data_IF_870531376908
#
_entry.id   IF_870531376908
#
_cell.length_a   1.000
_cell.length_b   1.000
_cell.length_c   1.000
_cell.angle_alpha   90.00
_cell.angle_beta   90.00
_cell.angle_gamma   90.00
#
_symmetry.space_group_name_H-M   'P 1'
#
loop_
_entity.id
_entity.type
_entity.pdbx_description
1 polymer ?
#
# COMPACT_ATOMS: atom_id res chain seq x y z
N UNK A 1 54.67 0.63 5.53
CA UNK A 1 53.24 -0.48 5.45
C UNK A 1 52.87 0.03 6.98
N UNK A 2 51.57 0.45 6.93
CA UNK A 2 50.97 0.14 8.41
C UNK A 2 50.92 -0.84 9.20
N UNK A 3 50.90 -1.27 10.44
CA UNK A 3 50.67 -2.83 11.05
C UNK A 3 49.37 -3.52 10.97
N UNK A 4 48.04 -2.32 9.67
CA UNK A 4 47.16 -3.15 9.93
C UNK A 4 46.88 -3.50 8.58
N UNK A 5 47.87 -3.45 7.27
CA UNK A 5 47.94 -4.22 6.32
C UNK A 5 48.07 -5.28 6.42
N UNK A 6 49.76 -5.56 7.05
CA UNK A 6 50.26 -6.49 7.44
C UNK A 6 49.09 -7.67 7.99
N UNK A 7 48.68 -7.26 9.25
CA UNK A 7 47.79 -7.82 10.03
C UNK A 7 46.69 -8.28 9.25
N UNK A 8 45.89 -7.28 8.61
CA UNK A 8 44.68 -8.01 7.30
C UNK A 8 45.05 -9.21 6.60
N UNK A 9 46.60 -9.31 5.79
CA UNK A 9 46.90 -9.82 4.68
C UNK A 9 46.83 -11.34 5.61
N UNK A 10 47.57 -11.60 6.70
CA UNK A 10 47.80 -13.01 7.79
C UNK A 10 46.41 -13.36 7.66
N UNK A 11 45.60 -12.63 8.34
CA UNK A 11 44.10 -13.21 8.87
C UNK A 11 43.39 -14.01 7.71
N UNK A 12 43.07 -13.26 6.38
CA UNK A 12 43.50 -13.41 5.09
C UNK A 12 43.97 -14.57 4.62
N UNK A 13 44.68 -15.36 5.30
CA UNK A 13 46.23 -16.33 4.42
C UNK A 13 46.89 -15.77 3.72
N UNK A 14 46.71 -15.03 2.77
CA UNK A 14 47.15 -13.83 1.79
C UNK A 14 48.36 -13.47 2.45
N UNK A 15 49.43 -13.37 3.50
CA UNK A 15 50.61 -13.01 3.91
C UNK A 15 51.43 -13.38 2.84
N UNK A 16 51.39 -13.99 1.73
CA UNK A 16 52.53 -13.90 0.22
C UNK A 16 52.37 -12.85 -0.36
N UNK A 17 51.46 -11.97 -0.29
CA UNK A 17 51.08 -10.93 -0.70
C UNK A 17 51.52 -9.53 -0.44
N UNK A 18 52.31 -9.65 0.97
CA UNK A 18 52.66 -8.44 1.64
C UNK A 18 54.07 -7.57 1.20
N UNK A 19 54.88 -8.43 0.83
CA UNK A 19 56.26 -7.70 0.09
C UNK A 19 55.25 -6.87 -1.39
N UNK A 20 54.62 -7.29 -2.15
CA UNK A 20 53.87 -6.75 -2.91
C UNK A 20 53.31 -5.58 -2.45
N UNK A 21 52.07 -5.83 -1.60
CA UNK A 21 51.65 -4.42 -0.87
C UNK A 21 52.74 -3.18 -0.71
N UNK A 22 53.54 -3.83 -0.05
CA UNK A 22 54.45 -2.94 0.82
C UNK A 22 55.50 -2.32 -0.50
N UNK A 23 55.84 -2.89 -1.81
CA UNK A 23 56.76 -2.04 -2.47
C UNK A 23 55.81 -1.30 -3.36
N UNK A 24 54.33 -1.21 -3.59
CA UNK A 24 54.00 -0.16 -3.88
C UNK A 24 53.05 0.66 -2.89
N UNK A 25 53.60 0.65 -1.64
CA UNK A 25 53.03 1.77 -0.71
C UNK A 25 51.66 1.61 -0.44
N UNK A 26 51.08 0.60 -0.19
CA UNK A 26 49.60 0.20 0.16
C UNK A 26 49.42 0.27 1.83
N UNK A 27 49.00 1.39 1.69
CA UNK A 27 48.70 1.80 3.20
C UNK A 27 46.96 1.18 3.82
N UNK A 28 46.63 1.80 5.03
CA UNK A 28 45.27 1.25 5.05
C UNK A 28 44.06 1.89 4.88
N UNK A 29 44.46 3.40 4.45
CA UNK A 29 43.26 4.13 2.98
C UNK A 29 43.51 3.97 1.85
N UNK A 30 44.67 3.40 1.26
CA UNK A 30 44.42 3.44 0.21
C UNK A 30 43.90 1.82 0.12
N UNK A 31 44.10 0.81 0.93
CA UNK A 31 43.33 -0.40 1.25
C UNK A 31 42.10 -0.51 0.93
N UNK A 32 41.58 0.50 1.48
CA UNK A 32 39.71 0.79 1.09
C UNK A 32 39.35 1.64 -0.10
N UNK A 33 40.45 1.27 -1.18
CA UNK A 33 40.55 2.26 -2.39
C UNK A 33 40.38 1.34 -3.54
N UNK A 34 41.04 -0.31 -2.97
CA UNK A 34 41.76 -1.04 -4.08
C UNK A 34 40.29 -1.26 -4.93
N UNK A 35 40.28 -1.80 -6.44
CA UNK A 35 39.58 -2.50 -7.24
C UNK A 35 40.27 -3.92 -8.14
N UNK A 36 38.95 -4.74 -8.48
CA UNK A 36 39.69 -5.82 -8.59
C UNK A 36 40.82 -5.71 -9.72
N UNK A 37 41.14 -4.60 -11.03
CA UNK A 37 42.20 -4.08 -11.64
C UNK A 37 42.92 -3.78 -10.86
N UNK A 38 42.85 -2.88 -9.59
CA UNK A 38 44.43 -2.64 -8.90
C UNK A 38 45.11 -3.84 -8.46
N UNK A 39 44.06 -4.72 -8.44
CA UNK A 39 44.55 -6.23 -7.87
C UNK A 39 45.49 -6.59 -8.35
N UNK A 40 44.78 -7.02 -9.83
CA UNK A 40 45.64 -7.44 -11.15
C UNK A 40 46.73 -6.94 -11.24
N UNK A 41 46.94 -5.27 -11.46
CA UNK A 41 48.33 -4.67 -11.60
C UNK A 41 49.13 -5.12 -10.47
N UNK A 42 48.98 -5.32 -9.37
CA UNK A 42 49.52 -5.69 -7.82
C UNK A 42 50.11 -7.08 -7.75
N UNK A 43 49.68 -7.66 -9.18
CA UNK A 43 50.34 -9.27 -9.64
C UNK A 43 49.59 -10.13 -8.65
N UNK A 44 48.32 -10.19 -8.21
CA UNK A 44 47.32 -10.88 -8.01
C UNK A 44 46.49 -11.39 -9.09
N UNK A 45 47.07 -12.90 -9.74
CA UNK A 45 46.80 -13.18 -10.20
C UNK A 45 45.46 -14.17 -10.56
N UNK A 46 45.36 -14.79 -9.30
CA UNK A 46 44.47 -15.63 -8.10
C UNK A 46 43.01 -15.26 -8.57
N UNK A 47 42.43 -15.29 -9.57
CA UNK A 47 40.62 -14.67 -9.39
C UNK A 47 40.15 -14.99 -7.45
N UNK A 48 40.42 -16.02 -7.23
CA UNK A 48 39.95 -16.42 -5.77
C UNK A 48 40.69 -15.43 -4.81
N UNK A 49 42.11 -15.05 -5.00
CA UNK A 49 42.71 -14.31 -4.00
C UNK A 49 42.11 -12.89 -4.02
N UNK A 50 42.13 -12.29 -5.26
CA UNK A 50 41.35 -11.28 -5.52
C UNK A 50 39.74 -11.01 -5.18
N UNK A 51 38.71 -12.17 -5.26
CA UNK A 51 37.61 -12.06 -5.01
C UNK A 51 37.28 -11.92 -3.17
N UNK A 52 38.32 -13.07 -2.15
CA UNK A 52 38.58 -12.63 -1.24
C UNK A 52 38.93 -11.43 -0.64
N UNK A 53 39.83 -10.53 -0.96
CA UNK A 53 40.57 -9.52 -0.51
C UNK A 53 39.33 -8.21 -0.68
N UNK A 54 39.00 -8.34 -1.91
CA UNK A 54 37.45 -7.49 -2.09
C UNK A 54 36.42 -7.57 -1.25
N UNK A 55 36.29 -8.61 -1.20
CA UNK A 55 35.45 -8.65 0.12
C UNK A 55 35.18 -8.57 1.73
N UNK A 56 36.91 -8.41 1.56
CA UNK A 56 37.33 -8.26 3.05
C UNK A 56 37.39 -6.67 2.80
N UNK A 57 37.54 -5.93 2.00
CA UNK A 57 37.73 -4.75 2.24
C UNK A 57 36.60 -3.94 2.06
N UNK A 58 35.39 -4.57 1.41
CA UNK A 58 33.76 -4.07 1.82
C UNK A 58 33.13 -4.48 3.34
N UNK A 59 33.91 -5.43 3.86
CA UNK A 59 33.47 -5.70 5.30
C UNK A 59 34.26 -4.41 6.08
N UNK A 60 35.46 -3.58 5.88
CA UNK A 60 36.13 -2.88 6.71
C UNK A 60 35.90 -1.47 6.13
N UNK A 61 35.31 -1.59 5.23
CA UNK A 61 34.68 0.05 4.63
C UNK A 61 33.36 0.10 5.38
N UNK A 62 32.49 -1.45 5.81
CA UNK A 62 31.48 -0.86 6.22
C UNK A 62 32.12 -0.48 7.37
N UNK A 63 32.54 -1.58 8.12
CA UNK A 63 33.00 -1.02 9.55
C UNK A 63 33.82 0.43 9.88
N UNK A 64 34.58 0.74 9.34
CA UNK A 64 34.95 2.30 9.21
C UNK A 64 33.31 3.58 8.92
N UNK A 65 32.39 3.20 7.69
CA UNK A 65 31.54 3.83 8.17
C UNK A 65 30.45 3.49 9.45
N UNK A 66 30.55 2.65 10.30
CA UNK A 66 30.20 2.05 11.49
C UNK A 66 30.71 3.02 12.69
N UNK A 67 31.96 3.22 12.79
CA UNK A 67 32.89 4.12 13.74
C UNK A 67 32.43 5.77 13.69
N UNK A 68 32.99 6.19 12.18
CA UNK A 68 32.45 7.27 11.73
C UNK A 68 31.17 7.84 12.44
N UNK A 69 29.91 7.04 12.32
CA UNK A 69 28.72 7.16 12.84
C UNK A 69 28.65 7.64 14.09
N UNK A 70 29.65 6.96 15.02
CA UNK A 70 29.13 6.86 16.59
C UNK A 70 29.73 8.55 16.92
N UNK A 71 30.92 9.22 16.31
CA UNK A 71 31.52 10.13 16.98
C UNK A 71 30.05 11.87 16.26
N UNK A 72 29.18 11.65 16.09
CA UNK A 72 28.11 12.63 15.08
C UNK A 72 26.83 12.47 16.43
N UNK A 73 27.22 12.10 17.16
CA UNK A 73 25.88 11.94 18.57
C UNK A 73 25.79 12.70 18.93
N UNK A 74 25.61 14.28 18.41
CA UNK A 74 24.73 15.39 18.67
C UNK A 74 24.19 16.29 17.97
N UNK A 75 22.73 16.07 18.09
CA UNK A 75 21.89 16.98 17.22
C UNK A 75 21.17 16.22 15.50
N UNK A 76 19.87 15.63 16.24
CA UNK A 76 18.51 15.26 15.40
C UNK A 76 18.29 14.15 14.46
N UNK A 77 17.41 13.51 14.91
CA UNK A 77 16.60 12.72 13.91
C UNK A 77 16.95 11.02 13.13
N UNK A 78 16.30 10.14 14.29
CA UNK A 78 16.81 8.78 14.48
C UNK A 78 16.05 8.53 12.98
N UNK A 79 16.70 8.06 11.71
CA UNK A 79 16.35 7.41 10.87
C UNK A 79 17.04 5.38 11.45
N UNK A 80 15.74 5.28 11.94
CA UNK A 80 15.48 4.09 12.68
C UNK A 80 16.13 3.09 11.20
N UNK A 81 17.55 2.00 11.34
CA UNK A 81 17.76 0.80 10.74
C UNK A 81 16.23 -0.33 11.22
N UNK A 82 15.70 -0.29 10.26
CA UNK A 82 14.07 -0.81 10.61
C UNK A 82 14.56 -2.54 10.82
N UNK A 83 14.46 -2.46 11.76
CA UNK A 83 13.89 -3.65 12.65
C UNK A 83 13.00 -4.83 12.04
N UNK A 84 12.90 -5.67 12.13
CA UNK A 84 11.59 -6.59 11.37
C UNK A 84 10.55 -6.19 12.41
N UNK A 85 9.37 -5.34 11.93
CA UNK A 85 8.13 -4.69 12.55
C UNK A 85 6.90 -6.17 11.85
N UNK A 86 6.69 -6.50 13.29
CA UNK A 86 5.32 -7.03 13.12
C UNK A 86 4.23 -6.21 13.05
N UNK A 87 3.89 -5.75 11.64
CA UNK A 87 2.24 -4.88 11.62
C UNK A 87 1.16 -5.56 11.00
N UNK A 88 0.17 -4.61 10.89
CA UNK A 88 -0.94 -5.54 10.10
C UNK A 88 -0.91 -4.51 9.00
N UNK A 89 -0.78 -5.30 7.92
CA UNK A 89 -1.04 -5.38 6.25
C UNK A 89 -2.42 -5.35 5.55
N UNK A 90 -2.26 -4.12 4.43
CA UNK A 90 -3.54 -4.97 3.62
C UNK A 90 -2.68 -5.32 1.96
N UNK A 91 -2.49 -6.43 1.38
CA UNK A 91 -1.68 -7.03 0.66
C UNK A 91 -3.02 -7.03 -0.68
N UNK A 92 -2.36 -6.24 -2.08
CA UNK A 92 -3.14 -6.63 -2.75
C UNK A 92 -2.02 -7.01 -4.32
N UNK A 93 -2.96 -8.17 -4.84
CA UNK A 93 -2.42 -8.65 -6.02
C UNK A 93 -3.03 -8.63 -7.20
N UNK A 94 -2.56 -7.80 -8.27
CA UNK A 94 -3.00 -7.64 -9.45
C UNK A 94 -2.13 -8.65 -10.65
N UNK A 95 -3.36 -8.96 -11.27
CA UNK A 95 -2.91 -10.00 -12.13
C UNK A 95 -3.76 -10.03 -13.32
N UNK A 96 -2.61 -9.85 -15.13
CA UNK A 96 -3.53 -9.41 -16.53
C UNK A 96 -4.24 -11.11 -16.14
N UNK A 97 -5.13 -10.91 -17.18
CA UNK A 97 -5.47 -12.40 -17.44
C UNK A 97 -5.26 -12.58 -18.82
N UNK A 98 -4.66 -13.64 -18.99
CA UNK A 98 -4.28 -14.40 -20.59
C UNK A 98 -2.81 -13.92 -20.34
N UNK A 99 -1.68 -13.60 -19.72
CA UNK A 99 -1.28 -12.90 -20.32
C UNK A 99 -0.16 -14.31 -20.79
N UNK A 100 -0.43 -15.11 -20.66
CA UNK A 100 0.91 -16.30 -21.41
C UNK A 100 -0.07 -16.62 -22.96
N UNK A 101 -1.42 -15.98 -22.70
CA UNK A 101 -1.96 -16.27 -24.65
C UNK A 101 -1.71 -15.35 -24.84
N UNK A 102 -1.70 -14.26 -24.74
CA UNK A 102 -1.05 -12.70 -25.24
C UNK A 102 0.00 -12.83 -25.55
N UNK A 103 1.20 -13.58 -24.84
CA UNK A 103 2.90 -14.05 -25.00
C UNK A 103 2.67 -14.87 -26.54
N UNK A 104 2.12 -15.52 -26.97
CA UNK A 104 2.01 -16.82 -28.02
C UNK A 104 1.33 -15.55 -28.88
N UNK A 105 0.50 -14.56 -29.00
CA UNK A 105 -0.17 -13.77 -30.11
C UNK A 105 0.68 -12.72 -30.53
N UNK A 106 1.00 -12.24 -29.44
CA UNK A 106 1.98 -10.79 -29.21
C UNK A 106 3.74 -11.17 -29.87
N UNK A 107 4.25 -10.18 -30.56
CA UNK A 107 5.42 -10.15 -30.98
C UNK A 107 5.92 -9.52 -29.37
N UNK A 108 7.20 -10.08 -29.04
CA UNK A 108 7.83 -10.03 -27.53
C UNK A 108 7.76 -8.26 -27.49
N UNK A 109 8.21 -7.15 -28.38
CA UNK A 109 7.88 -5.80 -28.16
C UNK A 109 6.89 -5.17 -28.00
N UNK A 110 5.59 -5.23 -28.56
CA UNK A 110 4.21 -5.51 -28.37
C UNK A 110 3.32 -5.74 -26.89
N UNK A 111 4.32 -7.05 -26.37
CA UNK A 111 4.26 -7.86 -25.04
C UNK A 111 4.39 -7.11 -24.02
N UNK A 112 5.66 -6.30 -24.31
CA UNK A 112 6.49 -5.37 -23.51
C UNK A 112 5.38 -3.97 -23.55
N UNK A 113 5.20 -3.77 -24.41
CA UNK A 113 4.67 -2.30 -24.06
C UNK A 113 3.28 -2.22 -23.58
N UNK A 114 2.50 -3.53 -23.50
CA UNK A 114 1.14 -3.97 -23.05
C UNK A 114 1.20 -4.00 -21.69
N UNK A 115 2.36 -4.77 -21.05
CA UNK A 115 2.86 -5.10 -19.67
C UNK A 115 3.14 -3.39 -19.57
N UNK A 116 3.75 -3.06 -19.54
CA UNK A 116 4.06 -1.47 -19.33
C UNK A 116 3.03 -0.47 -19.50
N UNK A 117 2.08 -0.47 -19.92
CA UNK A 117 0.77 0.07 -20.10
C UNK A 117 -0.10 -0.49 -18.51
N UNK A 118 -0.68 -1.79 -18.97
CA UNK A 118 -1.01 -2.40 -17.75
C UNK A 118 -0.34 -1.84 -16.30
N UNK A 119 0.92 -2.15 -16.31
CA UNK A 119 1.75 -1.52 -14.59
C UNK A 119 1.87 -0.22 -14.44
N UNK A 120 1.82 0.78 -15.59
CA UNK A 120 1.93 2.36 -15.26
C UNK A 120 0.09 2.66 -14.74
N UNK A 121 -1.04 1.92 -15.40
CA UNK A 121 -2.13 2.21 -14.89
C UNK A 121 -2.24 1.19 -13.50
N UNK A 122 -2.05 0.26 -12.90
CA UNK A 122 -2.35 -0.29 -11.71
C UNK A 122 -1.53 0.69 -10.77
N UNK A 123 0.00 0.86 -11.27
CA UNK A 123 0.63 1.93 -10.16
C UNK A 123 0.11 3.13 -10.11
N UNK A 124 -0.49 4.01 -11.08
CA UNK A 124 -1.56 5.36 -10.87
C UNK A 124 -2.47 4.97 -9.89
N UNK A 125 -2.97 4.01 -10.00
CA UNK A 125 -4.19 3.47 -9.59
C UNK A 125 -4.19 3.64 -8.14
N UNK A 126 -2.87 2.71 -7.66
CA UNK A 126 -2.50 1.93 -6.34
C UNK A 126 -2.30 2.91 -5.68
N UNK A 127 -1.14 4.09 -5.92
CA UNK A 127 -0.35 5.21 -5.43
C UNK A 127 -0.99 6.08 -5.36
N UNK A 128 -2.63 6.78 -6.35
CA UNK A 128 -3.89 7.44 -5.42
C UNK A 128 -4.66 7.36 -4.99
N UNK A 129 -4.37 6.21 -4.19
CA UNK A 129 -5.49 5.48 -3.03
C UNK A 129 -3.96 5.59 -1.70
N UNK A 130 -2.64 5.95 -2.08
CA UNK A 130 -1.59 5.89 -1.21
C UNK A 130 -0.71 4.57 -0.59
N UNK A 131 -1.79 3.38 -1.13
CA UNK A 131 -0.82 1.90 -1.84
C UNK A 131 0.63 2.41 -2.31
N UNK A 132 1.32 1.76 -1.65
CA UNK A 132 2.63 1.08 -1.96
C UNK A 132 3.35 -0.18 -2.98
N UNK A 133 3.24 0.28 -4.34
CA UNK A 133 4.34 -0.80 -5.51
C UNK A 133 5.31 -1.71 -4.71
N UNK A 134 5.40 -2.78 -4.07
CA UNK A 134 6.36 -3.58 -3.33
C UNK A 134 6.93 -4.26 -4.64
N UNK A 135 6.41 -4.58 -5.36
CA UNK A 135 6.88 -5.52 -6.77
C UNK A 135 6.30 -5.88 -7.91
N UNK A 136 6.67 -5.75 -9.28
CA UNK A 136 6.52 -6.19 -10.50
C UNK A 136 6.90 -7.71 -10.75
N UNK A 137 5.86 -8.71 -11.01
CA UNK A 137 6.01 -10.05 -11.37
C UNK A 137 5.59 -10.62 -12.62
N UNK A 138 6.82 -9.79 -13.40
CA UNK A 138 6.30 -10.05 -14.77
C UNK A 138 4.82 -9.32 -15.08
N UNK A 139 3.48 -9.78 -15.56
CA UNK A 139 2.33 -9.28 -15.44
C UNK A 139 1.49 -9.14 -13.90
N UNK A 140 2.26 -9.70 -12.88
CA UNK A 140 1.72 -9.21 -11.99
C UNK A 140 2.15 -7.81 -11.12
N UNK A 141 1.02 -7.80 -10.24
CA UNK A 141 1.64 -6.39 -9.18
C UNK A 141 1.26 -6.66 -7.56
N UNK A 142 2.03 -6.64 -7.11
CA UNK A 142 1.74 -6.78 -5.61
C UNK A 142 1.82 -5.00 -5.28
N UNK A 143 1.23 -5.19 -4.07
CA UNK A 143 1.30 -3.80 -3.52
C UNK A 143 1.14 -4.03 -2.15
N UNK A 144 0.75 -2.97 -1.42
CA UNK A 144 0.70 -2.81 0.44
C UNK A 144 -0.20 -1.69 0.57
N UNK A 145 -0.81 -2.13 1.59
CA UNK A 145 -1.36 -0.66 2.17
C UNK A 145 -1.55 -0.57 3.68
N UNK A 146 -0.56 0.27 4.08
CA UNK A 146 -0.03 0.53 5.57
C UNK A 146 1.45 0.71 5.69
N UNK A 147 1.95 0.78 4.41
CA UNK A 147 3.17 0.49 4.30
C UNK A 147 3.79 1.89 3.27
N UNK A 148 4.77 2.44 3.84
CA UNK A 148 5.31 2.81 5.04
C UNK A 148 4.66 3.26 5.94
N UNK A 149 3.98 4.32 5.70
CA UNK A 149 2.62 4.76 6.77
C UNK A 149 1.25 3.73 6.59
N UNK A 150 0.99 3.91 7.81
CA UNK A 150 -0.22 3.44 8.10
C UNK A 150 -1.54 4.13 8.46
N UNK A 151 -2.89 3.75 8.04
CA UNK A 151 -3.81 4.60 8.09
C UNK A 151 -4.90 3.71 8.53
N UNK A 152 -5.72 4.11 9.43
CA UNK A 152 -6.69 3.73 9.76
C UNK A 152 -8.09 2.76 8.66
N UNK A 153 -7.75 3.32 7.31
CA UNK A 153 -8.59 3.44 6.40
C UNK A 153 -7.74 2.45 5.21
N UNK A 154 -6.69 1.57 5.28
CA UNK A 154 -6.31 0.89 4.39
C UNK A 154 -7.16 -0.56 3.63
N UNK A 155 -7.85 -1.08 4.36
CA UNK A 155 -8.45 -1.73 4.33
C UNK A 155 -9.56 -1.31 2.71
N UNK A 156 -10.43 -0.03 3.18
CA UNK A 156 -11.11 0.97 2.34
C UNK A 156 -10.11 1.22 0.80
N UNK A 157 -9.00 1.77 1.42
CA UNK A 157 -8.06 2.12 0.56
C UNK A 157 -7.74 1.47 -0.83
N UNK A 158 -7.14 0.01 -0.31
CA UNK A 158 -6.92 -1.00 -1.11
C UNK A 158 -8.10 -1.83 -2.37
N UNK A 159 -9.58 -1.53 -1.34
CA UNK A 159 -10.78 -1.84 -2.38
C UNK A 159 -10.75 -0.78 -3.56
N UNK A 160 -10.75 0.53 -2.98
CA UNK A 160 -10.89 1.59 -4.05
C UNK A 160 -9.99 1.61 -5.07
N UNK A 161 -8.43 0.94 -4.76
CA UNK A 161 -7.16 0.68 -5.67
C UNK A 161 -8.08 -0.14 -6.82
N UNK A 162 -8.42 -1.29 -5.90
CA UNK A 162 -8.65 -2.48 -6.50
C UNK A 162 -9.42 -2.60 -8.05
N UNK A 163 -10.88 -1.48 -7.60
CA UNK A 163 -11.68 -1.35 -8.50
C UNK A 163 -11.17 -0.24 -9.74
N UNK A 164 -10.23 0.62 -9.31
CA UNK A 164 -10.00 1.51 -9.96
C UNK A 164 -8.75 0.83 -11.10
N UNK A 165 -8.60 -0.42 -10.35
CA UNK A 165 -7.33 -0.92 -11.74
C UNK A 165 -8.40 -1.73 -12.32
N UNK A 166 -9.65 -1.83 -12.62
CA UNK A 166 -10.08 -2.99 -13.06
C UNK A 166 -11.07 -1.69 -14.10
N UNK A 167 -11.50 -0.53 -13.60
CA UNK A 167 -11.34 0.63 -14.39
C UNK A 167 -10.89 1.42 -15.60
N UNK A 168 -9.78 1.43 -15.17
CA UNK A 168 -8.84 1.43 -16.01
C UNK A 168 -8.34 0.90 -17.10
N UNK A 169 -8.24 -0.79 -17.03
CA UNK A 169 -8.75 -2.02 -17.92
C UNK A 169 -9.46 -1.91 -19.31
N UNK A 170 -10.20 -1.15 -18.87
CA UNK A 170 -11.61 -0.32 -19.77
C UNK A 170 -10.81 1.03 -20.49
N UNK A 171 -11.01 1.57 -19.69
CA UNK A 171 -10.00 2.57 -20.53
C UNK A 171 -8.43 2.17 -21.34
N UNK A 172 -7.86 1.50 -21.16
CA UNK A 172 -6.58 0.77 -22.36
C UNK A 172 -7.62 0.40 -22.65
N UNK A 173 -8.17 -1.22 -23.24
CA UNK A 173 -9.16 -1.29 -24.48
C UNK A 173 -9.73 -0.26 -25.42
N UNK A 174 -10.31 0.59 -24.56
CA UNK A 174 -10.61 1.72 -25.46
C UNK A 174 -9.86 2.44 -26.50
N UNK A 175 -8.60 2.56 -25.62
CA UNK A 175 -7.64 3.65 -26.10
C UNK A 175 -6.47 2.51 -26.86
N UNK A 176 -6.50 1.51 -26.90
CA UNK A 176 -5.89 0.59 -27.69
C UNK A 176 -6.38 -0.01 -29.12
N UNK A 177 -8.13 0.20 -28.96
CA UNK A 177 -9.27 -0.34 -29.44
C UNK A 177 -8.90 -1.43 -30.04
N UNK A 178 -9.20 -1.67 -31.62
CA UNK A 178 -9.33 -2.76 -31.90
C UNK A 178 -7.98 -3.15 -32.97
N UNK A 179 -6.79 -2.38 -32.78
CA UNK A 179 -5.71 -2.14 -33.89
C UNK A 179 -4.79 -3.51 -33.33
N UNK A 180 -5.26 -4.44 -31.71
CA UNK A 180 -4.64 -5.40 -31.99
C UNK A 180 -5.21 -6.63 -31.47
N UNK A 181 -6.37 -6.69 -31.61
CA UNK A 181 -7.13 -7.87 -31.25
C UNK A 181 -7.74 -8.10 -30.08
N UNK A 182 -6.79 -7.77 -28.90
CA UNK A 182 -6.98 -7.85 -27.61
C UNK A 182 -7.51 -7.08 -26.82
N UNK A 183 -8.01 -7.95 -25.59
CA UNK A 183 -9.10 -7.52 -24.84
C UNK A 183 -8.22 -7.81 -23.57
N UNK A 184 -7.42 -6.87 -23.03
CA UNK A 184 -7.23 -7.27 -21.75
C UNK A 184 -8.58 -6.50 -20.29
N UNK A 185 -7.72 -8.10 -19.65
CA UNK A 185 -8.71 -7.96 -18.39
C UNK A 185 -7.38 -8.35 -17.07
N UNK A 186 -8.05 -8.01 -15.98
CA UNK A 186 -7.26 -7.99 -14.44
C UNK A 186 -8.04 -8.89 -13.77
N UNK A 187 -7.19 -9.75 -12.49
CA UNK A 187 -7.92 -10.39 -11.06
C UNK A 187 -7.33 -9.59 -10.44
N UNK A 188 -8.28 -9.48 -9.17
CA UNK A 188 -7.90 -8.43 -8.08
C UNK A 188 -8.07 -9.24 -6.74
N UNK A 189 -6.97 -9.35 -6.02
CA UNK A 189 -6.85 -10.41 -4.47
C UNK A 189 -6.43 -9.44 -3.67
N UNK A 190 -7.40 -9.23 -2.58
CA UNK A 190 -6.80 -8.43 -1.50
C UNK A 190 -7.12 -9.37 -0.03
N UNK A 191 -6.35 -9.44 0.56
CA UNK A 191 -6.39 -9.63 2.04
C UNK A 191 -5.57 -9.20 2.92
N UNK A 192 -5.99 -8.52 4.23
CA UNK A 192 -5.84 -8.17 5.13
C UNK A 192 -5.27 -8.76 6.25
N UNK A 193 -4.17 -8.57 6.62
CA UNK A 193 -3.55 -9.34 8.52
C UNK A 193 -2.49 -8.96 8.83
N UNK A 194 -2.08 -9.82 10.09
CA UNK A 194 -0.30 -9.91 10.90
C UNK A 194 0.83 -10.62 9.95
N UNK A 195 1.30 -9.33 9.28
CA UNK A 195 2.76 -9.32 8.47
C UNK A 195 3.80 -9.31 9.43
N UNK A 196 5.09 -9.87 9.20
CA UNK A 196 6.65 -9.27 9.19
C UNK A 196 7.44 -8.09 8.11
N UNK A 197 7.57 -7.12 7.96
CA UNK A 197 8.27 -6.14 7.29
C UNK A 197 9.58 -6.45 7.53
N UNK A 198 10.70 -6.87 7.08
CA UNK A 198 12.18 -6.55 7.73
C UNK A 198 12.50 -6.30 6.39
N UNK A 199 13.63 -5.74 6.07
CA UNK A 199 14.71 -6.13 5.22
C UNK A 199 15.27 -7.67 5.34
N UNK A 200 14.92 -8.78 4.52
CA UNK A 200 15.47 -10.43 4.72
C UNK A 200 16.77 -9.79 3.99
N UNK A 201 17.44 -9.84 4.39
CA UNK A 201 18.90 -9.78 3.78
C UNK A 201 19.52 -11.19 3.76
N UNK A 202 19.04 -11.70 2.95
CA UNK A 202 19.96 -12.55 2.02
C UNK A 202 21.28 -12.26 0.77
N UNK A 203 22.28 -12.98 1.18
CA UNK A 203 23.57 -12.22 0.73
C UNK A 203 23.23 -12.32 -0.94
N UNK A 204 22.50 -10.81 -1.63
CA UNK A 204 22.47 -10.60 -3.25
C UNK A 204 21.32 -10.79 -3.77
N UNK A 205 20.50 -9.60 -4.01
CA UNK A 205 19.52 -9.14 -4.63
C UNK A 205 19.09 -8.22 -3.92
N UNK A 206 18.35 -6.94 -4.29
CA UNK A 206 18.02 -5.60 -4.30
C UNK A 206 17.12 -5.24 -2.62
N UNK A 207 17.42 -4.36 -2.43
CA UNK A 207 16.62 -3.28 -0.99
C UNK A 207 15.03 -3.65 -1.31
N UNK A 208 14.47 -5.41 -1.86
CA UNK A 208 13.06 -5.38 -1.48
C UNK A 208 12.69 -5.90 0.21
N UNK A 209 11.54 -4.92 1.24
CA UNK A 209 10.90 -4.81 2.13
C UNK A 209 10.03 -6.30 1.88
N UNK A 210 11.02 -7.33 2.19
CA UNK A 210 10.39 -8.67 2.00
C UNK A 210 9.38 -8.91 3.39
N UNK A 211 7.91 -8.93 2.91
CA UNK A 211 6.84 -9.12 3.45
C UNK A 211 6.78 -10.37 4.09
N UNK A 212 6.93 -11.18 5.23
CA UNK A 212 6.75 -12.70 5.55
C UNK A 212 5.42 -12.83 6.08
N UNK A 213 4.56 -13.49 6.08
CA UNK A 213 3.32 -13.69 6.59
C UNK A 213 2.24 -14.57 5.57
N UNK A 214 0.83 -15.01 6.48
CA UNK A 214 -0.01 -15.59 5.28
C UNK A 214 -0.66 -14.70 4.88
N UNK A 215 -0.62 -13.67 5.07
CA UNK A 215 -1.33 -12.82 4.12
C UNK A 215 -1.35 -12.39 2.69
N UNK A 216 0.35 -12.17 2.67
CA UNK A 216 0.28 -12.19 1.03
C UNK A 216 -0.03 -13.22 0.37
N UNK A 217 0.18 -14.55 0.80
CA UNK A 217 -0.04 -15.63 0.49
C UNK A 217 -1.83 -15.99 -0.08
N UNK A 218 -2.41 -15.25 0.87
CA UNK A 218 -3.86 -15.61 1.25
C UNK A 218 -4.28 -14.86 -0.05
N UNK A 219 -3.44 -12.92 -0.38
CA UNK A 219 -4.15 -12.51 -1.22
C UNK A 219 -3.66 -12.77 -2.46
N UNK A 220 -2.55 -13.50 -3.07
CA UNK A 220 -2.84 -14.04 -4.32
C UNK A 220 -3.39 -15.22 -4.49
N UNK A 221 -4.05 -15.66 -3.41
CA UNK A 221 -4.92 -17.09 -4.08
C UNK A 221 -6.39 -16.24 -3.88
N UNK A 222 -6.43 -15.52 -3.29
CA UNK A 222 -7.95 -14.81 -3.92
C UNK A 222 -8.13 -14.22 -4.89
N UNK A 223 -6.60 -13.76 -5.50
CA UNK A 223 -6.51 -13.23 -7.09
C UNK A 223 -6.75 -14.40 -7.84
N UNK A 224 -6.24 -15.44 -7.80
CA UNK A 224 -6.93 -16.58 -8.61
C UNK A 224 -8.23 -17.26 -8.49
N UNK A 225 -8.55 -16.97 -7.46
CA UNK A 225 -9.98 -17.11 -7.71
C UNK A 225 -10.98 -16.23 -7.87
N UNK A 226 -10.57 -14.85 -8.28
CA UNK A 226 -11.14 -14.07 -9.32
C UNK A 226 -11.73 -13.80 -10.65
N UNK A 227 -12.99 -14.11 -10.90
CA UNK A 227 -12.97 -14.04 -12.35
C UNK A 227 -12.48 -12.47 -12.86
N UNK A 228 -11.94 -12.45 -14.19
CA UNK A 228 -11.72 -11.46 -15.12
C UNK A 228 -12.70 -10.03 -15.05
N UNK A 229 -12.06 -8.97 -13.92
CA UNK A 229 -12.42 -7.69 -14.13
C UNK A 229 -12.98 -7.59 -12.69
N UNK A 230 -12.78 -8.77 -11.87
CA UNK A 230 -13.56 -9.15 -10.16
C UNK A 230 -12.14 -8.44 -9.40
N UNK A 231 -12.93 -7.91 -8.04
CA UNK A 231 -11.96 -7.69 -6.88
C UNK A 231 -13.00 -9.01 -5.85
N UNK A 232 -11.89 -9.43 -5.21
CA UNK A 232 -11.99 -10.57 -4.39
C UNK A 232 -11.03 -10.12 -3.05
N UNK A 233 -12.17 -10.14 -2.02
CA UNK A 233 -11.47 -10.25 -0.74
C UNK A 233 -11.81 -11.10 0.35
N UNK A 234 -10.69 -11.20 1.62
CA UNK A 234 -10.60 -12.41 2.18
C UNK A 234 -11.88 -11.05 3.39
N UNK A 235 -12.34 -12.22 4.72
CA UNK A 235 -13.16 -11.91 5.73
C UNK A 235 -12.47 -11.12 6.51
N UNK A 236 -11.20 -10.66 6.88
CA UNK A 236 -10.52 -10.00 7.31
C UNK A 236 -10.65 -7.93 7.08
N UNK A 237 -10.40 -8.38 5.65
CA UNK A 237 -10.74 -7.15 4.75
C UNK A 237 -12.28 -6.75 4.65
N UNK A 238 -13.15 -7.68 4.52
CA UNK A 238 -14.54 -7.27 4.56
C UNK A 238 -14.80 -6.54 5.97
N UNK A 239 -14.37 -7.14 6.96
CA UNK A 239 -14.56 -6.74 8.25
C UNK A 239 -14.13 -5.39 8.82
N UNK A 240 -12.92 -4.74 8.44
CA UNK A 240 -12.25 -4.13 8.44
C UNK A 240 -12.94 -2.47 7.05
N UNK A 241 -12.88 -2.92 6.54
CA UNK A 241 -14.20 -1.98 5.24
C UNK A 241 -15.84 -2.03 5.46
N UNK A 242 -16.51 -2.73 6.38
CA UNK A 242 -17.37 -2.72 6.77
C UNK A 242 -18.37 -2.11 5.50
N UNK A 243 -19.84 -2.05 5.71
CA UNK A 243 -20.69 -1.25 4.92
C UNK A 243 -20.40 -0.20 3.42
N UNK A 244 -18.79 -0.12 3.53
CA UNK A 244 -18.47 0.57 2.26
C UNK A 244 -18.67 0.42 1.55
N UNK A 245 -18.68 -0.63 0.80
CA UNK A 245 -18.99 -1.38 -0.69
C UNK A 245 -20.18 -2.32 -0.55
N UNK A 246 -20.45 -2.65 -1.60
CA UNK A 246 -21.81 -3.64 -2.02
C UNK A 246 -21.00 -5.03 -2.46
N UNK A 247 -21.59 -6.24 -1.83
CA UNK A 247 -20.10 -7.38 -1.53
C UNK A 247 -21.28 -8.77 -2.21
N UNK A 248 -20.82 -9.02 -2.84
CA UNK A 248 -21.53 -10.65 -3.40
C UNK A 248 -20.65 -11.68 -2.45
N UNK A 249 -21.37 -12.35 -2.07
CA UNK A 249 -20.53 -13.82 -0.64
C UNK A 249 -20.01 -15.20 -2.26
N UNK A 250 -18.88 -15.05 -2.15
CA UNK A 250 -18.51 -16.53 -2.82
C UNK A 250 -18.45 -17.41 -2.49
N UNK A 251 -19.05 -17.86 -1.30
CA UNK A 251 -18.83 -19.08 -0.02
C UNK A 251 -17.53 -18.80 1.15
N UNK A 252 -17.45 -19.88 1.30
CA UNK A 252 -15.94 -20.70 2.47
C UNK A 252 -15.25 -21.81 1.49
N UNK A 253 -13.96 -20.78 1.13
CA UNK A 253 -12.87 -21.84 0.59
C UNK A 253 -11.57 -22.28 1.60
N UNK A 254 -11.27 -23.51 1.12
CA UNK A 254 -10.13 -24.50 1.56
C UNK A 254 -9.26 -23.90 1.08
N UNK A 255 -8.25 -22.82 1.63
CA UNK A 255 -6.87 -21.94 0.98
C UNK A 255 -5.88 -23.11 1.32
N UNK A 256 -5.18 -23.60 0.19
CA UNK A 256 -3.82 -24.63 0.29
C UNK A 256 -2.74 -23.44 1.52
N UNK A 257 -2.50 -23.95 2.91
CA UNK A 257 -1.28 -23.44 3.17
C UNK A 257 -1.99 -22.37 4.37
N UNK A 258 -3.55 -22.22 4.53
CA UNK A 258 -4.09 -22.15 5.71
C UNK A 258 -4.93 -23.06 5.98
N UNK A 259 -5.01 -23.33 7.26
CA UNK A 259 -5.40 -24.23 8.71
C UNK A 259 -6.84 -24.23 8.40
N UNK A 260 -7.33 -22.90 8.04
CA UNK A 260 -9.14 -22.90 8.53
C UNK A 260 -9.71 -22.39 6.99
N UNK A 261 -10.61 -22.72 6.75
CA UNK A 261 -10.92 -22.18 5.48
C UNK A 261 -11.99 -20.83 5.84
N UNK A 262 -11.46 -20.18 4.38
CA UNK A 262 -11.65 -18.49 4.79
C UNK A 262 -12.79 -18.02 3.99
N UNK A 263 -13.66 -17.04 4.64
CA UNK A 263 -14.62 -17.05 3.32
C UNK A 263 -14.28 -15.85 2.25
N UNK A 264 -14.76 -16.04 1.75
CA UNK A 264 -14.70 -14.79 0.18
C UNK A 264 -15.23 -13.89 -0.13
N UNK A 265 -15.30 -12.94 -0.54
CA UNK A 265 -16.78 -11.99 -1.00
C UNK A 265 -15.60 -11.36 -2.11
N UNK A 266 -16.49 -10.85 -2.79
CA UNK A 266 -16.60 -10.08 -4.38
C UNK A 266 -16.85 -8.95 -3.62
N UNK A 267 -16.14 -8.15 -3.98
CA UNK A 267 -16.43 -6.75 -4.08
C UNK A 267 -17.22 -6.18 -5.37
N UNK A 268 -18.40 -5.39 -5.67
CA UNK A 268 -19.41 -5.46 -6.58
C UNK A 268 -19.26 -3.65 -6.48
N UNK A 269 -19.21 -2.80 -5.96
CA UNK A 269 -19.24 -1.23 -6.20
C UNK A 269 -18.91 -0.72 -5.32
N UNK A 270 -18.60 0.82 -4.97
CA UNK A 270 -18.65 1.37 -3.71
C UNK A 270 -20.50 1.22 -3.33
N UNK A 271 -20.40 1.35 -2.03
CA UNK A 271 -22.04 1.31 -1.41
C UNK A 271 -22.25 2.99 -1.36
N UNK A 272 -23.37 3.46 -1.89
CA UNK A 272 -24.06 4.60 -1.21
C UNK A 272 -24.73 4.93 0.07
N UNK A 273 -24.17 4.53 1.11
CA UNK A 273 -23.98 5.00 2.61
C UNK A 273 -23.75 6.32 2.68
N UNK A 274 -24.00 6.80 3.49
CA UNK A 274 -24.04 8.21 3.59
C UNK A 274 -22.96 8.72 4.79
N UNK A 275 -22.16 7.82 5.27
CA UNK A 275 -20.85 7.89 5.51
C UNK A 275 -20.53 6.53 6.27
N UNK A 276 -18.90 6.91 6.07
CA UNK A 276 -17.98 6.63 7.42
C UNK A 276 -18.46 5.67 8.51
N UNK A 277 -19.16 6.82 9.26
CA UNK A 277 -19.42 5.59 10.45
C UNK A 277 -20.71 4.86 10.33
N UNK A 278 -21.60 4.99 9.47
CA UNK A 278 -22.66 4.77 9.15
C UNK A 278 -22.63 2.96 8.71
N UNK A 279 -21.71 3.12 7.44
CA UNK A 279 -21.22 1.94 6.86
C UNK A 279 -20.22 1.13 8.03
N UNK A 280 -19.73 1.61 8.58
CA UNK A 280 -18.79 0.51 9.79
C UNK A 280 -20.08 -0.39 10.66
N UNK A 281 -21.07 0.77 11.32
CA UNK A 281 -21.72 0.29 12.15
C UNK A 281 -23.23 -0.24 11.87
N UNK A 282 -23.46 -0.54 10.81
CA UNK A 282 -24.85 -0.77 9.84
C UNK A 282 -25.31 -2.28 11.26
N UNK A 283 -24.26 -2.87 12.08
CA UNK A 283 -24.56 -4.02 13.29
C UNK A 283 -25.00 -3.32 14.05
N UNK A 284 -25.30 -1.91 14.55
CA UNK A 284 -25.88 -1.09 15.81
C UNK A 284 -24.36 -0.71 16.60
N UNK A 285 -24.69 0.41 16.68
CA UNK A 285 -24.08 1.59 17.31
C UNK A 285 -23.90 1.22 19.04
N UNK A 286 -22.66 1.09 19.52
CA UNK A 286 -22.62 1.16 21.24
C UNK A 286 -23.40 2.42 21.96
N UNK A 287 -23.33 2.42 23.22
CA UNK A 287 -24.05 3.74 23.94
C UNK A 287 -22.82 4.75 24.14
N UNK A 288 -23.00 5.64 23.49
CA UNK A 288 -22.65 7.09 24.04
C UNK A 288 -21.96 7.29 25.51
N UNK A 289 -21.17 6.92 25.97
CA UNK A 289 -20.32 6.98 27.64
C UNK A 289 -19.87 8.46 27.74
N UNK A 290 -20.13 9.27 29.39
CA UNK A 290 -19.21 10.37 29.43
C UNK A 290 -18.80 11.02 28.51
N UNK A 291 -19.94 11.59 27.71
CA UNK A 291 -20.10 13.20 26.78
C UNK A 291 -21.41 13.62 26.91
N UNK A 292 -21.87 13.65 28.11
CA UNK A 292 -23.24 14.48 28.61
C UNK A 292 -23.26 15.54 28.18
N UNK A 293 -21.80 16.34 28.86
CA UNK A 293 -21.80 17.68 28.69
C UNK A 293 -21.70 18.49 27.04
N UNK A 294 -20.98 17.41 26.07
CA UNK A 294 -20.57 17.99 24.60
C UNK A 294 -21.94 17.45 24.04
N UNK A 295 -22.42 16.42 24.29
CA UNK A 295 -23.82 16.19 23.70
C UNK A 295 -25.19 17.54 23.89
N UNK A 296 -24.51 17.66 26.23
CA UNK A 296 -25.96 19.10 26.26
C UNK A 296 -25.50 20.04 25.41
N UNK A 297 -24.89 20.66 25.71
CA UNK A 297 -24.03 22.25 24.76
C UNK A 297 -24.22 21.59 23.11
N UNK A 298 -24.22 20.90 22.31
CA UNK A 298 -25.10 21.00 21.03
C UNK A 298 -26.60 20.99 21.07
N UNK A 299 -26.93 20.04 22.22
CA UNK A 299 -28.57 20.29 22.06
C UNK A 299 -29.08 21.63 22.44
N UNK A 300 -28.46 22.01 23.39
CA UNK A 300 -28.27 23.16 23.56
C UNK A 300 -28.31 24.74 22.33
N UNK A 301 -27.60 24.24 21.44
CA UNK A 301 -27.41 24.91 20.60
C UNK A 301 -28.44 24.54 19.57
N UNK A 302 -28.68 23.49 19.47
CA UNK A 302 -30.36 23.35 18.62
C UNK A 302 -31.33 23.51 18.51
N UNK A 303 -31.71 23.80 20.40
CA UNK A 303 -32.77 24.63 20.86
C UNK A 303 -32.74 25.70 20.28
N UNK A 304 -31.50 27.09 20.39
CA UNK A 304 -31.04 28.21 20.05
C UNK A 304 -31.69 28.52 18.37
N UNK A 305 -31.11 27.38 17.52
CA UNK A 305 -31.34 27.43 16.07
C UNK A 305 -32.62 27.00 15.79
N UNK A 306 -33.62 26.04 16.45
CA UNK A 306 -35.60 26.15 16.02
C UNK A 306 -35.78 27.37 16.42
N UNK A 307 -35.32 28.03 17.45
CA UNK A 307 -36.10 29.67 17.85
C UNK A 307 -35.49 30.57 16.97
N UNK A 308 -34.52 30.51 15.52
CA UNK A 308 -34.63 31.25 14.27
C UNK A 308 -33.06 32.03 14.70
N UNK A 309 -32.33 31.58 15.67
CA UNK A 309 -30.89 31.96 15.81
C UNK A 309 -29.76 30.91 15.19
N UNK A 310 -29.83 31.05 14.08
CA UNK A 310 -28.71 30.43 13.43
C UNK A 310 -27.48 30.28 14.62
N UNK A 311 -27.16 28.61 14.58
CA UNK A 311 -25.68 28.31 15.47
C UNK A 311 -24.50 27.53 14.46
N UNK A 312 -23.54 27.85 15.15
CA UNK A 312 -22.14 27.05 14.46
C UNK A 312 -21.43 26.37 15.42
N UNK A 313 -21.63 25.34 15.08
CA UNK A 313 -20.42 24.50 16.50
C UNK A 313 -19.00 23.63 15.71
N UNK A 314 -18.02 23.77 16.08
CA UNK A 314 -17.12 22.95 15.83
C UNK A 314 -16.42 21.75 16.92
N UNK A 315 -16.63 20.51 15.83
CA UNK A 315 -16.17 19.59 16.81
C UNK A 315 -14.39 19.26 16.89
N UNK A 316 -13.67 19.23 17.63
CA UNK A 316 -12.07 18.49 16.98
C UNK A 316 -11.86 17.89 18.15
N UNK A 317 -10.93 16.80 17.88
CA UNK A 317 -10.14 15.84 18.58
C UNK A 317 -9.33 15.22 17.93
N UNK A 318 -8.76 14.10 18.38
CA UNK A 318 -7.72 13.09 18.20
C UNK A 318 -8.81 11.99 17.82
N UNK A 319 -7.96 11.23 16.74
CA UNK A 319 -8.89 9.99 15.45
C UNK A 319 -9.21 9.07 16.80
N UNK A 320 -10.51 8.52 16.69
CA UNK A 320 -10.89 7.58 17.29
C UNK A 320 -11.37 8.33 18.98
N UNK A 321 -11.63 9.41 18.98
CA UNK A 321 -11.97 9.71 20.37
C UNK A 321 -13.31 10.08 20.19
N UNK A 322 -14.28 9.64 19.38
CA UNK A 322 -15.74 9.48 19.47
C UNK A 322 -16.17 10.81 18.68
N UNK A 323 -15.67 11.50 18.27
CA UNK A 323 -16.32 12.60 17.00
C UNK A 323 -17.39 12.37 16.79
N UNK A 324 -16.92 11.26 15.56
CA UNK A 324 -18.71 10.78 14.64
C UNK A 324 -19.21 10.50 15.63
N UNK A 325 -19.06 9.96 16.72
CA UNK A 325 -20.33 9.42 17.22
C UNK A 325 -20.89 10.10 18.05
N UNK A 326 -20.54 11.60 18.53
CA UNK A 326 -21.23 12.58 19.28
C UNK A 326 -22.20 13.26 18.18
N UNK A 327 -21.45 13.33 17.12
CA UNK A 327 -22.24 13.94 15.75
C UNK A 327 -23.68 12.68 16.05
N UNK A 328 -23.24 11.82 15.35
CA UNK A 328 -24.38 10.77 14.99
C UNK A 328 -25.81 10.86 16.33
N UNK A 329 -25.53 10.68 17.29
CA UNK A 329 -25.97 11.09 18.65
C UNK A 329 -26.48 12.09 19.19
N UNK A 330 -26.41 13.13 18.39
CA UNK A 330 -26.90 14.65 18.23
C UNK A 330 -27.94 14.09 17.30
N UNK A 331 -27.79 13.26 16.17
CA UNK A 331 -28.97 12.98 15.02
C UNK A 331 -30.09 12.12 15.33
N UNK A 332 -29.77 11.19 16.31
CA UNK A 332 -30.24 10.35 16.91
C UNK A 332 -31.62 11.12 17.90
N UNK A 333 -30.63 12.08 18.71
CA UNK A 333 -31.97 12.91 19.85
C UNK A 333 -32.32 13.79 18.90
N UNK A 334 -32.11 14.87 17.95
CA UNK A 334 -33.31 15.94 17.47
C UNK A 334 -33.78 15.27 16.14
N UNK A 335 -33.69 13.82 15.88
CA UNK A 335 -34.78 13.10 15.10
C UNK A 335 -36.43 13.13 15.16
N UNK A 336 -36.95 13.38 16.18
CA UNK A 336 -37.94 14.02 16.69
C UNK A 336 -39.04 15.20 15.91
N UNK A 337 -37.75 15.97 15.74
CA UNK A 337 -38.12 17.43 14.99
C UNK A 337 -38.13 17.30 13.73
N UNK A 338 -37.31 16.46 12.72
CA UNK A 338 -37.78 16.34 11.23
C UNK A 338 -37.24 17.16 10.60
N UNK A 339 -35.86 17.50 10.66
CA UNK A 339 -34.91 18.90 10.72
C UNK A 339 -35.14 18.48 8.74
N UNK A 340 -34.87 19.49 7.94
CA UNK A 340 -34.45 19.01 6.66
C UNK A 340 -32.79 18.46 7.22
N UNK A 341 -31.77 17.55 6.75
CA UNK A 341 -30.75 17.52 6.81
C UNK A 341 -30.11 17.05 5.65
N UNK A 342 -28.92 18.06 5.73
CA UNK A 342 -27.82 17.72 4.68
C UNK A 342 -26.41 17.80 5.53
N UNK A 343 -25.93 16.53 4.60
CA UNK A 343 -24.46 16.20 5.26
C UNK A 343 -23.26 16.08 4.14
N UNK A 344 -22.37 16.66 4.73
CA UNK A 344 -21.56 16.82 3.66
C UNK A 344 -20.23 16.08 4.59
N UNK A 345 -19.50 14.93 3.61
CA UNK A 345 -18.17 14.45 3.89
C UNK A 345 -17.50 14.93 3.21
N UNK A 346 -15.96 15.54 3.62
CA UNK A 346 -14.91 15.45 2.45
C UNK A 346 -13.96 13.93 2.53
N UNK A 347 -13.39 13.84 1.65
CA UNK A 347 -12.65 12.81 1.28
C UNK A 347 -11.22 13.15 0.72
N UNK A 348 -10.28 12.10 1.74
CA UNK A 348 -8.79 12.94 0.88
C UNK A 348 -8.43 11.96 -0.35
N UNK A 349 -9.56 11.35 -0.55
CA UNK A 349 -9.39 10.99 -2.14
C UNK A 349 -9.93 12.10 -3.28
N UNK A 350 -10.75 12.70 -3.23
CA UNK A 350 -11.49 13.82 -3.99
C UNK A 350 -10.62 15.08 -3.68
N UNK A 351 -9.44 15.41 -3.15
CA UNK A 351 -8.69 16.64 -2.60
C UNK A 351 -8.66 17.87 -3.92
N UNK A 352 -9.05 17.12 -5.34
CA UNK A 352 -8.62 17.43 -6.58
C UNK A 352 -9.48 17.44 -7.31
N UNK A 353 -10.92 17.16 -6.73
CA UNK A 353 -12.29 17.30 -7.20
C UNK A 353 -13.10 18.43 -6.66
N UNK A 354 -13.46 19.44 -7.54
CA UNK A 354 -13.90 21.02 -6.69
C UNK A 354 -15.47 20.42 -6.45
N UNK A 355 -15.47 21.00 -5.26
CA UNK A 355 -16.85 20.98 -4.69
C UNK A 355 -17.52 19.41 -4.54
N UNK A 356 -17.19 18.00 -4.10
CA UNK A 356 -17.03 16.83 -4.51
C UNK A 356 -18.26 16.86 -3.37
N UNK A 357 -18.30 16.60 -2.08
CA UNK A 357 -18.99 16.46 -1.44
C UNK A 357 -20.39 17.32 -1.49
N UNK A 358 -20.25 18.43 -2.25
CA UNK A 358 -21.62 18.90 -2.84
C UNK A 358 -22.57 18.41 -3.78
N UNK A 359 -21.51 18.40 -4.40
CA UNK A 359 -21.83 17.06 -5.91
C UNK A 359 -22.28 15.96 -5.36
N UNK A 360 -21.50 14.85 -4.80
CA UNK A 360 -22.65 13.76 -4.07
C UNK A 360 -23.70 14.09 -3.00
N UNK A 361 -23.75 14.90 -2.22
CA UNK A 361 -24.98 15.13 -1.66
C UNK A 361 -26.37 15.67 -3.02
N UNK A 362 -26.11 16.13 -3.99
CA UNK A 362 -27.10 16.75 -4.92
C UNK A 362 -27.27 15.27 -5.58
N UNK A 363 -25.90 14.79 -6.36
CA UNK A 363 -26.44 13.22 -7.05
C UNK A 363 -27.37 12.09 -6.19
N UNK A 364 -27.14 12.17 -4.69
CA UNK A 364 -27.74 11.41 -4.17
C UNK A 364 -29.11 12.01 -3.53
N UNK A 365 -29.23 13.25 -3.28
CA UNK A 365 -30.90 13.80 -3.17
C UNK A 365 -31.87 13.58 -4.42
N UNK A 366 -31.18 13.68 -5.61
CA UNK A 366 -31.37 13.28 -6.89
C UNK A 366 -31.74 11.90 -7.68
N UNK A 367 -31.31 11.42 -6.84
CA UNK A 367 -31.57 9.89 -7.05
C UNK A 367 -30.72 9.70 -8.20
N UNK A 368 -29.03 10.26 -8.48
CA UNK A 368 -28.31 10.05 -9.39
C UNK A 368 -27.96 8.68 -9.76
N UNK A 369 -27.71 7.99 -10.66
CA UNK A 369 -27.51 6.62 -10.90
C UNK A 369 -25.93 6.94 -12.22
N UNK A 370 -24.93 5.96 -11.49
CA UNK A 370 -23.83 5.99 -12.66
C UNK A 370 -23.91 5.28 -13.96
N UNK A 371 -25.20 4.66 -14.05
CA UNK A 371 -26.30 4.06 -15.69
C UNK A 371 -26.61 5.46 -15.63
N UNK A 372 -27.08 6.48 -15.35
CA UNK A 372 -28.12 7.24 -16.21
C UNK A 372 -27.72 8.21 -17.61
N UNK A 373 -27.83 8.05 -18.50
CA UNK A 373 -27.34 8.83 -19.26
C UNK A 373 -27.68 10.50 -19.27
N UNK A 374 -26.78 11.52 -19.99
CA UNK A 374 -27.01 12.94 -19.67
C UNK A 374 -28.05 13.05 -19.69
N UNK A 375 -28.88 12.97 -20.64
CA UNK A 375 -30.37 13.72 -20.59
C UNK A 375 -31.10 13.59 -18.82
N UNK A 376 -30.86 11.67 -18.63
CA UNK A 376 -31.94 11.35 -17.95
C UNK A 376 -31.41 11.70 -16.30
N UNK A 377 -30.21 12.21 -16.26
CA UNK A 377 -29.58 12.93 -15.01
C UNK A 377 -30.12 14.41 -15.05
N UNK A 378 -30.36 14.78 -16.24
CA UNK A 378 -31.21 16.45 -16.34
C UNK A 378 -32.73 16.78 -16.03
N UNK A 379 -33.33 15.97 -16.05
CA UNK A 379 -34.61 15.41 -15.78
C UNK A 379 -35.07 15.29 -14.56
N UNK A 380 -34.37 14.60 -13.66
CA UNK A 380 -34.27 14.36 -12.32
C UNK A 380 -33.62 15.83 -11.76
#
# INVERSE_FOLDING_TARGET
MSNGVTRWLEELGLGKYLAVFAENDIDTELLLQLTDDDLKELGVASLGHRKKMLNAIGILRSEEVRVATSDLQSISVSIDKAEAERRQLTVMFCDLVGSTELSQQLDPEDLRDVNRAYQDACKAAIERYDGYVARYMGDGVLAYFGYPQAHEDDAERAIHAGLRVVESMAELNAAVGDKQGVELGVRVGIATGPVVVGDLIGEGASQESAVVGETPNLAARLQGMASTNNVVIASSTYDLAGGRFEYEELGTHEVKGIAEAVRVWQVVAPSVAESRFEALHRAGVTPLVGREHEIGLLLERWEYAKEGDGQATFLSGEAGIGKSRISETLRERTATDDPIRLRYQCSPYHTNSALHPVIEQLERAARLESEDLPKVKLEK
#
